data_IF_632975198685
#
_entry.id   IF_632975198685
#
_cell.length_a   1.000
_cell.length_b   1.000
_cell.length_c   1.000
_cell.angle_alpha   90.00
_cell.angle_beta   90.00
_cell.angle_gamma   90.00
#
_symmetry.space_group_name_H-M   'P 1'
#
loop_
_entity.id
_entity.type
_entity.pdbx_description
1 polymer ?
#
# COMPACT_ATOMS: atom_id res chain seq x y z
N UNK A 1 37.05 10.11 -37.67
CA UNK A 1 36.86 11.15 -38.93
C UNK A 1 35.68 10.34 -39.58
N UNK A 2 34.53 11.43 -39.87
CA UNK A 2 34.04 12.41 -39.91
C UNK A 2 33.41 13.09 -39.10
N UNK A 3 33.19 14.39 -38.48
CA UNK A 3 31.78 14.87 -38.12
C UNK A 3 30.82 15.00 -38.99
N UNK A 4 29.38 15.37 -39.00
CA UNK A 4 28.78 16.76 -39.39
C UNK A 4 27.41 16.39 -38.27
N UNK A 5 27.30 17.83 -38.05
CA UNK A 5 26.59 18.47 -37.61
C UNK A 5 24.47 18.21 -37.24
N UNK A 6 24.20 18.55 -36.18
CA UNK A 6 23.08 19.02 -35.33
C UNK A 6 22.40 19.80 -36.94
N UNK A 7 21.28 19.14 -36.52
CA UNK A 7 19.98 20.32 -36.13
C UNK A 7 18.58 19.67 -35.41
N UNK A 8 18.63 19.59 -34.64
CA UNK A 8 17.10 19.79 -34.26
C UNK A 8 16.18 21.07 -34.23
N UNK A 9 14.42 20.99 -34.55
CA UNK A 9 13.56 21.37 -33.13
C UNK A 9 12.55 20.56 -33.01
N UNK A 10 12.35 20.53 -31.99
CA UNK A 10 10.87 21.31 -31.52
C UNK A 10 9.91 21.13 -31.81
N UNK A 11 9.14 20.12 -31.19
CA UNK A 11 7.47 20.35 -30.97
C UNK A 11 6.56 19.64 -31.39
N UNK A 12 5.70 18.64 -30.77
CA UNK A 12 4.16 19.02 -30.42
C UNK A 12 3.24 18.50 -31.53
N UNK A 13 2.67 17.14 -31.96
CA UNK A 13 1.70 16.49 -32.65
C UNK A 13 0.77 15.85 -32.24
N UNK A 14 -0.02 16.05 -31.34
CA UNK A 14 -1.11 14.86 -30.90
C UNK A 14 -1.73 14.43 -31.82
N UNK A 15 -1.61 13.57 -32.25
CA UNK A 15 -2.53 12.30 -32.74
C UNK A 15 -4.08 12.62 -32.85
N UNK A 16 -5.30 13.27 -33.97
CA UNK A 16 -6.32 13.38 -33.41
C UNK A 16 -7.38 12.10 -33.69
N UNK A 17 -7.92 11.53 -32.85
CA UNK A 17 -8.81 10.83 -32.82
C UNK A 17 -9.84 10.46 -33.56
N UNK A 18 -10.27 9.30 -34.82
CA UNK A 18 -10.81 9.38 -35.61
C UNK A 18 -12.65 9.32 -35.38
N UNK A 19 -12.92 10.25 -35.38
CA UNK A 19 -14.81 10.37 -35.49
C UNK A 19 -15.08 12.29 -35.68
N UNK A 20 -14.98 12.17 -37.14
CA UNK A 20 -16.42 13.26 -37.58
C UNK A 20 -16.61 13.61 -38.69
N UNK A 21 -17.29 12.47 -39.18
CA UNK A 21 -18.62 13.08 -40.70
C UNK A 21 -19.31 13.53 -39.90
N UNK A 22 -19.66 14.73 -40.84
CA UNK A 22 -20.88 15.14 -40.89
C UNK A 22 -21.57 14.71 -42.34
N UNK A 23 -22.94 14.71 -41.85
CA UNK A 23 -23.71 15.74 -43.03
C UNK A 23 -25.07 16.29 -42.54
N UNK A 24 -24.99 17.49 -43.28
CA UNK A 24 -26.87 17.51 -42.86
C UNK A 24 -27.06 19.08 -42.37
N UNK A 25 -26.39 20.37 -42.89
CA UNK A 25 -27.69 20.77 -42.28
C UNK A 25 -29.04 21.36 -42.32
N UNK A 26 -29.81 21.56 -41.47
CA UNK A 26 -31.29 22.11 -41.55
C UNK A 26 -31.05 23.17 -40.35
N UNK A 27 -31.59 24.59 -41.03
CA UNK A 27 -31.93 25.87 -40.22
C UNK A 27 -32.54 25.31 -38.45
N UNK A 28 -32.52 25.86 -37.80
CA UNK A 28 -34.02 26.10 -37.18
C UNK A 28 -33.37 27.46 -36.06
N UNK A 29 -34.42 28.44 -36.24
CA UNK A 29 -34.99 29.80 -36.03
C UNK A 29 -34.82 29.97 -34.57
N UNK A 30 -34.34 31.30 -33.88
CA UNK A 30 -34.31 31.96 -32.45
C UNK A 30 -35.63 31.95 -31.74
N UNK A 31 -36.00 31.35 -30.79
CA UNK A 31 -36.92 31.37 -29.77
C UNK A 31 -36.53 31.01 -28.66
N UNK A 32 -36.69 32.09 -27.47
CA UNK A 32 -37.36 31.82 -26.07
C UNK A 32 -35.67 31.64 -25.02
N UNK A 33 -35.86 32.63 -24.40
CA UNK A 33 -35.26 32.35 -23.09
C UNK A 33 -35.65 31.69 -22.42
N UNK A 34 -35.04 30.50 -21.87
CA UNK A 34 -35.01 29.24 -20.66
C UNK A 34 -35.13 29.64 -19.19
N UNK A 35 -35.96 29.89 -18.86
CA UNK A 35 -36.65 30.01 -17.48
C UNK A 35 -36.34 28.41 -16.96
N UNK A 36 -35.32 27.90 -16.21
CA UNK A 36 -35.03 26.99 -15.35
C UNK A 36 -36.49 26.49 -14.56
N UNK A 37 -36.95 25.67 -15.46
CA UNK A 37 -38.10 24.69 -14.99
C UNK A 37 -37.13 24.44 -12.79
N UNK A 38 -38.49 24.52 -11.95
CA UNK A 38 -38.45 24.38 -10.79
C UNK A 38 -38.45 22.62 -10.96
N UNK A 39 -37.38 21.90 -10.51
CA UNK A 39 -36.90 20.56 -10.56
C UNK A 39 -38.58 20.28 -10.01
N UNK A 40 -39.68 19.28 -10.50
CA UNK A 40 -40.16 18.06 -10.25
C UNK A 40 -40.36 17.48 -8.85
N UNK A 41 -41.21 16.88 -8.20
CA UNK A 41 -41.28 16.27 -6.89
C UNK A 41 -40.46 15.39 -6.78
N UNK A 42 -40.64 14.94 -8.01
CA UNK A 42 -39.79 13.35 -8.40
C UNK A 42 -38.07 13.48 -8.79
N UNK A 43 -37.64 14.79 -9.09
CA UNK A 43 -36.38 15.26 -8.95
C UNK A 43 -35.77 15.09 -7.84
N UNK A 44 -36.49 16.38 -6.97
CA UNK A 44 -36.47 16.95 -5.86
C UNK A 44 -36.17 15.72 -4.72
N UNK A 45 -37.03 14.63 -4.56
CA UNK A 45 -36.69 13.62 -4.06
C UNK A 45 -35.74 12.63 -4.81
N UNK A 46 -35.02 12.49 -5.67
CA UNK A 46 -34.09 12.27 -6.30
C UNK A 46 -32.54 12.59 -5.81
N UNK A 47 -32.84 14.06 -5.85
CA UNK A 47 -31.46 14.94 -5.04
C UNK A 47 -31.44 14.95 -3.56
N UNK A 48 -32.45 14.64 -3.15
CA UNK A 48 -32.67 14.16 -1.64
C UNK A 48 -31.96 12.92 -1.53
N UNK A 49 -32.51 11.45 -2.34
CA UNK A 49 -31.69 10.32 -2.07
C UNK A 49 -30.25 10.41 -2.40
N UNK A 50 -29.71 11.16 -3.29
CA UNK A 50 -28.44 11.36 -3.78
C UNK A 50 -27.81 12.39 -1.84
N UNK A 51 -27.71 13.08 -1.59
CA UNK A 51 -27.67 13.70 -1.03
C UNK A 51 -27.40 12.59 0.63
N UNK A 52 -28.69 11.88 0.80
CA UNK A 52 -28.18 11.52 1.90
C UNK A 52 -27.44 10.18 2.10
N UNK A 53 -27.53 9.55 0.93
CA UNK A 53 -26.44 8.61 0.13
C UNK A 53 -24.90 8.88 0.30
N UNK A 54 -24.69 10.43 -0.06
CA UNK A 54 -23.51 11.13 0.34
C UNK A 54 -23.43 11.75 1.68
N UNK A 55 -24.28 11.83 2.36
CA UNK A 55 -23.86 11.84 3.79
C UNK A 55 -23.97 10.64 4.81
N UNK A 56 -24.52 9.25 4.19
CA UNK A 56 -24.48 8.17 4.84
C UNK A 56 -22.94 7.59 4.87
N UNK A 57 -22.69 8.19 3.28
CA UNK A 57 -20.57 7.85 3.05
C UNK A 57 -19.85 8.42 4.07
N UNK A 58 -19.82 9.56 3.94
CA UNK A 58 -18.96 10.61 4.85
C UNK A 58 -19.61 10.10 6.38
N UNK A 59 -21.05 9.85 7.13
CA UNK A 59 -20.85 9.41 8.31
C UNK A 59 -19.68 8.05 7.87
N UNK A 60 -20.02 7.32 7.60
CA UNK A 60 -19.08 5.61 7.44
C UNK A 60 -18.19 5.94 7.38
N UNK A 61 -17.43 6.96 6.50
CA UNK A 61 -15.57 7.25 6.32
C UNK A 61 -15.01 7.55 8.19
N UNK A 62 -16.16 8.75 7.98
CA UNK A 62 -15.63 9.57 10.03
C UNK A 62 -15.80 8.17 10.69
N UNK A 63 -16.84 7.45 10.95
CA UNK A 63 -17.30 6.56 11.82
C UNK A 63 -15.92 5.21 11.79
N UNK A 64 -15.31 5.13 10.33
CA UNK A 64 -14.37 4.20 10.14
C UNK A 64 -13.04 4.53 10.49
N UNK A 65 -12.64 5.93 10.43
CA UNK A 65 -11.82 6.69 11.05
C UNK A 65 -11.52 6.97 12.77
N UNK A 66 -13.01 7.01 13.41
CA UNK A 66 -13.28 6.60 14.50
C UNK A 66 -12.86 5.03 15.10
N UNK A 67 -13.21 4.13 14.27
CA UNK A 67 -12.94 3.31 14.68
C UNK A 67 -11.19 2.71 14.53
N UNK A 68 -11.02 3.34 13.74
CA UNK A 68 -9.25 3.50 13.28
C UNK A 68 -8.65 4.18 14.79
N UNK A 69 -9.26 5.38 14.83
CA UNK A 69 -8.18 5.95 15.57
C UNK A 69 -8.54 5.56 17.76
N UNK A 70 -9.32 4.53 17.92
CA UNK A 70 -9.94 3.93 19.06
C UNK A 70 -9.08 2.41 19.57
N UNK A 71 -8.62 2.01 18.18
CA UNK A 71 -8.19 0.41 18.07
C UNK A 71 -6.67 0.51 18.48
N UNK A 72 -6.09 1.87 18.21
CA UNK A 72 -4.37 2.40 18.48
C UNK A 72 -4.26 2.17 20.04
N UNK A 73 -4.97 1.89 20.83
CA UNK A 73 -4.90 2.48 22.22
C UNK A 73 -4.51 0.78 23.15
N UNK A 74 -4.77 0.04 22.27
CA UNK A 74 -5.04 -1.38 22.95
C UNK A 74 -3.30 -1.96 22.65
N UNK A 75 -2.91 -2.15 21.45
CA UNK A 75 -1.36 -2.56 21.13
C UNK A 75 -0.51 -1.44 21.20
N UNK A 76 0.54 -2.07 22.40
CA UNK A 76 1.60 -1.35 22.77
C UNK A 76 2.80 -0.48 21.31
N UNK A 77 3.06 0.84 21.78
CA UNK A 77 3.21 1.71 20.37
C UNK A 77 4.91 0.69 20.11
N UNK A 78 5.28 -0.57 19.73
CA UNK A 78 6.54 -0.89 19.46
C UNK A 78 7.30 0.10 18.70
N UNK A 79 6.21 0.83 17.19
CA UNK A 79 6.88 1.15 15.92
C UNK A 79 7.34 2.82 16.87
N UNK A 80 7.28 3.04 17.47
CA UNK A 80 7.73 4.52 17.91
C UNK A 80 9.26 4.93 18.31
N UNK A 81 10.16 3.88 18.53
CA UNK A 81 11.25 4.39 18.56
C UNK A 81 12.32 3.37 18.14
N UNK A 82 12.28 2.95 16.82
CA UNK A 82 12.64 1.97 15.94
C UNK A 82 13.78 3.09 14.86
N UNK A 83 15.13 2.92 14.51
CA UNK A 83 16.14 3.58 13.82
C UNK A 83 15.73 2.70 12.20
N UNK A 84 16.08 3.81 11.49
CA UNK A 84 15.30 2.99 10.07
C UNK A 84 16.57 1.90 9.27
N UNK A 85 15.70 0.61 9.41
CA UNK A 85 16.29 -0.68 8.78
C UNK A 85 16.70 -1.35 10.26
N UNK A 86 16.18 -0.94 11.48
CA UNK A 86 16.61 -2.24 12.32
C UNK A 86 15.03 -2.34 12.97
N UNK A 87 15.29 -3.88 13.59
CA UNK A 87 13.73 -4.03 14.51
C UNK A 87 14.13 -4.46 15.77
N UNK A 88 13.28 -4.46 16.55
CA UNK A 88 13.70 -4.53 17.81
C UNK A 88 13.18 -6.19 17.93
N UNK A 89 14.60 -6.73 18.77
CA UNK A 89 14.45 -8.04 18.78
C UNK A 89 13.85 -8.60 19.95
N UNK A 90 13.44 -7.61 21.11
CA UNK A 90 12.55 -7.77 22.33
C UNK A 90 11.17 -8.23 21.39
N UNK A 91 10.76 -8.35 20.42
CA UNK A 91 9.13 -8.62 20.15
C UNK A 91 8.73 -10.11 21.16
N UNK A 92 7.80 -9.66 21.54
CA UNK A 92 7.26 -11.24 22.45
C UNK A 92 6.78 -12.54 21.46
N UNK A 93 7.06 -13.51 21.65
CA UNK A 93 6.52 -14.66 20.50
C UNK A 93 5.22 -14.39 20.34
N UNK A 94 4.17 -13.99 21.35
CA UNK A 94 2.47 -13.84 21.30
C UNK A 94 2.21 -12.93 19.83
N UNK A 95 2.91 -12.17 19.83
CA UNK A 95 2.90 -10.98 19.20
C UNK A 95 2.84 -11.69 17.65
N UNK A 96 3.80 -12.48 17.21
CA UNK A 96 3.98 -12.60 16.19
C UNK A 96 2.57 -13.94 15.49
N UNK A 97 2.07 -14.26 16.77
CA UNK A 97 0.80 -15.43 16.54
C UNK A 97 -0.40 -14.71 16.37
N UNK A 98 -0.77 -13.24 17.11
CA UNK A 98 -1.49 -12.61 16.46
C UNK A 98 -1.36 -12.06 15.04
N UNK A 99 -0.07 -11.43 14.69
CA UNK A 99 -0.19 -11.17 13.45
C UNK A 99 -0.29 -12.15 12.28
N UNK A 100 -0.51 -13.36 12.19
CA UNK A 100 -0.58 -14.65 11.42
C UNK A 100 -2.03 -15.24 11.35
N UNK A 101 -2.71 -15.20 12.83
CA UNK A 101 -4.23 -15.31 13.08
C UNK A 101 -5.15 -14.12 12.75
N UNK A 102 -4.26 -12.80 11.97
CA UNK A 102 -5.37 -12.12 11.76
C UNK A 102 -5.43 -10.73 12.93
N UNK A 103 -5.90 -10.83 14.27
CA UNK A 103 -5.50 -10.13 14.90
C UNK A 103 -4.95 -9.29 15.33
N UNK A 104 -4.03 -8.59 14.69
CA UNK A 104 -3.24 -7.46 14.38
C UNK A 104 -3.68 -7.14 13.32
N UNK A 105 -3.82 -5.55 13.57
CA UNK A 105 -3.97 -4.66 12.13
C UNK A 105 -2.37 -5.00 11.11
N UNK A 106 -3.27 -5.44 9.81
CA UNK A 106 -2.37 -5.20 8.68
C UNK A 106 -1.20 -4.37 8.63
N UNK A 107 -1.77 -2.28 8.58
CA UNK A 107 -0.78 -1.39 8.65
C UNK A 107 0.28 -1.76 9.59
N UNK A 108 -0.20 -2.37 11.25
CA UNK A 108 1.10 -2.69 12.01
C UNK A 108 2.16 -3.03 11.16
N UNK A 109 1.72 -4.11 10.62
CA UNK A 109 2.82 -5.17 9.99
C UNK A 109 3.32 -4.23 9.10
N UNK A 110 2.50 -3.75 8.20
CA UNK A 110 3.35 -2.84 6.78
C UNK A 110 4.13 -1.61 6.99
N UNK A 111 4.11 -1.43 8.63
CA UNK A 111 5.01 -0.64 9.40
C UNK A 111 6.30 -0.95 9.78
N UNK A 112 6.26 -2.16 10.27
CA UNK A 112 7.41 -2.71 10.65
C UNK A 112 7.81 -3.07 9.04
N UNK A 113 7.70 -3.76 8.51
CA UNK A 113 8.33 -4.15 6.84
C UNK A 113 8.68 -3.08 6.84
N UNK A 114 8.26 -1.90 6.28
CA UNK A 114 8.79 -0.39 5.81
C UNK A 114 10.21 -0.10 6.59
N UNK A 115 9.89 0.25 7.62
CA UNK A 115 10.95 0.74 8.59
C UNK A 115 12.07 -0.75 8.42
N UNK A 116 12.17 -1.65 8.23
CA UNK A 116 13.24 -2.76 8.56
C UNK A 116 13.91 -2.63 6.80
N UNK A 117 12.75 -2.04 5.74
CA UNK A 117 13.25 -1.55 4.32
C UNK A 117 14.00 -0.57 4.29
N UNK A 118 14.10 0.11 5.43
CA UNK A 118 14.39 1.68 5.83
C UNK A 118 13.63 2.99 5.37
N UNK A 119 12.13 2.77 4.79
CA UNK A 119 11.28 3.70 5.02
C UNK A 119 10.86 4.09 6.31
N UNK A 120 11.46 5.86 6.11
CA UNK A 120 10.67 6.19 7.28
C UNK A 120 9.65 7.52 7.40
N UNK A 121 8.61 7.05 7.92
CA UNK A 121 7.48 8.82 7.57
C UNK A 121 8.12 9.98 8.17
N UNK A 122 8.36 11.33 7.54
CA UNK A 122 8.34 12.15 8.57
C UNK A 122 7.19 13.02 8.49
N UNK A 123 7.20 13.25 9.66
CA UNK A 123 5.57 14.05 9.87
C UNK A 123 5.57 15.61 9.77
N UNK A 124 6.98 16.45 9.53
CA UNK A 124 6.98 17.57 9.57
C UNK A 124 7.38 17.59 8.18
N UNK A 125 7.21 16.74 7.48
CA UNK A 125 7.82 17.14 5.61
C UNK A 125 6.56 16.48 5.11
N UNK A 126 5.67 15.57 5.90
CA UNK A 126 4.64 14.98 5.23
C UNK A 126 5.30 13.73 4.11
N UNK A 127 5.97 13.44 4.27
CA UNK A 127 6.99 12.52 2.95
C UNK A 127 7.84 11.55 3.63
N UNK A 128 8.22 10.36 2.42
CA UNK A 128 8.56 9.05 3.13
C UNK A 128 10.29 9.69 3.32
N UNK A 129 10.69 9.37 4.29
CA UNK A 129 12.42 9.44 3.51
C UNK A 129 13.18 8.06 3.30
N UNK A 130 13.46 7.93 2.27
CA UNK A 130 14.33 6.60 1.73
C UNK A 130 15.71 6.61 1.49
N UNK A 131 16.35 7.51 2.50
CA UNK A 131 18.06 7.33 2.37
C UNK A 131 18.17 6.31 2.99
N UNK A 132 17.57 5.34 3.39
CA UNK A 132 18.06 4.11 3.51
C UNK A 132 17.46 2.98 3.27
N UNK A 133 16.80 3.24 2.03
CA UNK A 133 15.83 2.07 1.41
C UNK A 133 16.98 1.36 0.21
N UNK A 134 17.09 0.69 0.02
CA UNK A 134 18.35 -0.53 -1.16
C UNK A 134 17.56 -0.11 -2.67
N UNK A 135 18.35 0.62 -3.35
CA UNK A 135 18.32 1.45 -4.99
C UNK A 135 17.33 0.23 -5.83
N UNK A 136 17.16 -1.00 -5.59
CA UNK A 136 16.24 -1.98 -6.03
C UNK A 136 14.91 -1.58 -5.72
N UNK A 137 14.39 -1.68 -4.49
CA UNK A 137 13.39 -1.48 -3.69
C UNK A 137 12.66 0.42 -4.75
N UNK A 138 13.43 0.89 -4.80
CA UNK A 138 13.68 2.58 -5.65
C UNK A 138 13.15 2.38 -7.16
N UNK A 139 13.57 1.55 -7.56
CA UNK A 139 13.28 0.96 -9.02
C UNK A 139 11.97 0.52 -9.38
N UNK A 140 11.91 -0.45 -8.62
CA UNK A 140 10.58 -1.25 -8.29
C UNK A 140 9.53 -0.15 -8.19
N UNK A 141 9.68 0.74 -6.76
CA UNK A 141 8.35 1.03 -6.37
C UNK A 141 8.83 2.83 -6.28
N UNK A 142 7.65 3.50 -6.53
CA UNK A 142 8.50 4.75 -6.48
C UNK A 142 8.26 5.54 -4.69
N UNK A 143 9.44 6.55 -4.76
CA UNK A 143 9.83 6.52 -3.29
C UNK A 143 8.90 7.60 -2.57
N UNK A 144 7.30 8.00 -3.32
CA UNK A 144 6.79 8.85 -2.93
C UNK A 144 5.75 7.81 -1.82
N UNK A 145 5.57 7.25 -2.07
CA UNK A 145 4.64 5.76 -1.47
C UNK A 145 5.50 4.38 -1.30
N UNK A 146 5.16 3.95 -0.08
CA UNK A 146 5.90 2.85 -0.09
C UNK A 146 4.94 1.27 -0.59
N UNK A 147 5.56 0.57 -1.20
CA UNK A 147 4.55 -0.58 -1.30
C UNK A 147 3.68 -1.47 -0.28
N UNK A 148 2.76 -1.81 -1.17
CA UNK A 148 1.52 -2.37 0.07
C UNK A 148 1.96 -4.06 -0.14
N UNK A 149 2.10 -4.73 0.97
CA UNK A 149 2.81 -6.53 0.77
C UNK A 149 1.43 -7.04 1.05
N UNK A 150 0.54 -6.74 1.58
CA UNK A 150 -1.00 -7.42 2.40
C UNK A 150 -2.26 -7.02 1.40
N UNK A 151 -2.01 -6.11 1.05
CA UNK A 151 -4.08 -5.28 0.36
C UNK A 151 -4.39 -4.48 1.27
N UNK A 152 -3.85 -3.52 1.82
CA UNK A 152 -4.63 -3.20 2.77
C UNK A 152 -5.34 -1.51 2.14
N UNK A 153 -5.12 -1.48 1.01
CA UNK A 153 -5.52 -0.47 0.33
C UNK A 153 -7.29 -0.88 0.14
N UNK A 154 -7.93 0.52 0.88
CA UNK A 154 -9.53 0.21 1.10
C UNK A 154 -9.91 0.34 -0.50
N UNK A 155 -9.25 0.90 -1.87
CA UNK A 155 -9.30 0.32 -3.12
C UNK A 155 -8.84 -0.71 -3.69
N UNK A 156 -9.60 -1.73 -3.56
CA UNK A 156 -8.56 -2.92 -4.34
C UNK A 156 -9.35 -3.12 -5.58
N UNK A 157 -8.40 -2.72 -7.02
CA UNK A 157 -8.46 -3.32 -7.80
C UNK A 157 -7.76 -4.53 -8.22
N UNK A 158 -8.06 -5.14 -9.23
CA UNK A 158 -6.90 -6.92 -9.59
C UNK A 158 -5.95 -6.04 -10.07
N UNK A 159 -5.54 -4.64 -10.70
CA UNK A 159 -4.65 -4.06 -11.08
C UNK A 159 -3.53 -3.87 -9.77
N UNK A 160 -4.38 -3.73 -9.28
CA UNK A 160 -2.94 -3.57 -7.54
C UNK A 160 -2.97 -4.69 -6.82
N UNK A 161 -3.65 -5.79 -7.34
CA UNK A 161 -3.30 -6.90 -6.58
C UNK A 161 -2.33 -7.21 -6.96
N UNK A 162 -1.71 -7.28 -8.11
CA UNK A 162 -0.48 -7.80 -8.98
C UNK A 162 0.91 -7.64 -8.35
N UNK A 163 0.32 -5.70 -8.18
CA UNK A 163 1.44 -5.22 -7.73
C UNK A 163 2.03 -5.39 -5.98
N UNK A 164 0.82 -5.52 -5.15
CA UNK A 164 1.43 -6.16 -4.25
C UNK A 164 1.65 -7.92 -3.98
N UNK A 165 1.25 -8.60 -4.72
CA UNK A 165 1.94 -9.77 -5.19
C UNK A 165 3.16 -9.46 -5.31
N UNK A 166 3.56 -8.44 -6.58
CA UNK A 166 5.03 -8.49 -6.91
C UNK A 166 6.16 -8.24 -6.00
N UNK A 167 5.39 -7.12 -4.80
CA UNK A 167 5.94 -6.62 -4.09
C UNK A 167 6.53 -7.63 -2.80
N UNK A 168 5.33 -8.48 -2.56
CA UNK A 168 5.10 -10.00 -1.53
C UNK A 168 6.02 -10.52 -2.29
N UNK A 169 6.52 -11.13 -3.83
CA UNK A 169 7.47 -12.35 -3.57
C UNK A 169 8.99 -11.52 -3.53
N UNK A 170 8.75 -10.03 -3.95
CA UNK A 170 9.89 -9.46 -3.71
C UNK A 170 10.69 -9.57 -2.63
N UNK A 171 10.00 -9.34 -1.58
CA UNK A 171 10.21 -9.32 -0.07
C UNK A 171 10.36 -10.94 -0.03
N UNK A 172 9.87 -11.89 -0.31
CA UNK A 172 10.24 -13.36 0.23
C UNK A 172 11.40 -13.60 -0.48
N UNK A 173 11.67 -12.58 -1.64
CA UNK A 173 13.19 -13.56 -2.65
C UNK A 173 14.43 -12.54 -1.79
N UNK A 174 14.60 -11.58 -0.66
CA UNK A 174 15.22 -10.84 0.37
C UNK A 174 15.67 -12.20 1.32
N UNK A 175 14.78 -13.31 1.60
CA UNK A 175 15.02 -14.24 2.23
C UNK A 175 16.03 -15.11 2.14
N UNK A 176 17.01 -15.20 3.24
CA UNK A 176 18.35 -16.13 2.66
C UNK A 176 17.89 -17.62 2.50
N UNK A 177 18.37 -18.43 2.16
CA UNK A 177 17.99 -20.25 1.92
C UNK A 177 17.88 -20.45 3.91
N UNK A 178 19.00 -20.10 4.54
CA UNK A 178 18.89 -20.57 6.02
C UNK A 178 17.43 -20.30 6.56
N UNK A 179 16.81 -19.36 6.05
CA UNK A 179 15.75 -18.60 6.81
C UNK A 179 13.93 -19.01 6.40
N UNK A 180 14.21 -19.83 5.42
CA UNK A 180 13.01 -20.19 4.71
C UNK A 180 12.22 -20.50 5.65
N UNK A 181 12.27 -21.72 6.97
CA UNK A 181 11.54 -22.06 7.45
C UNK A 181 11.41 -22.04 9.22
N UNK A 182 11.79 -20.30 9.17
CA UNK A 182 11.91 -19.56 10.00
C UNK A 182 10.40 -19.55 10.72
N UNK A 183 9.62 -19.75 10.25
CA UNK A 183 8.09 -19.41 10.61
C UNK A 183 7.52 -20.86 11.65
N UNK A 184 8.26 -21.97 11.15
CA UNK A 184 8.16 -23.62 11.80
C UNK A 184 8.78 -23.52 13.16
N UNK A 185 10.06 -23.19 12.71
CA UNK A 185 10.97 -23.07 13.75
C UNK A 185 10.93 -22.05 15.04
N UNK A 186 9.95 -20.94 14.40
CA UNK A 186 9.98 -19.58 15.84
C UNK A 186 8.64 -19.90 16.08
N UNK A 187 7.52 -20.19 15.55
CA UNK A 187 6.21 -20.68 15.68
C UNK A 187 5.32 -22.14 15.36
N UNK A 188 5.89 -22.83 16.24
CA UNK A 188 5.61 -24.50 16.04
C UNK A 188 4.57 -24.73 16.42
N UNK A 189 3.73 -23.77 16.99
CA UNK A 189 2.21 -24.06 17.11
C UNK A 189 1.02 -23.30 16.02
N UNK A 190 2.12 -22.54 15.09
CA UNK A 190 1.30 -22.39 13.49
C UNK A 190 0.97 -23.43 12.77
N UNK A 191 0.15 -24.11 12.19
CA UNK A 191 -0.42 -25.64 11.70
C UNK A 191 0.10 -24.94 10.06
N UNK A 192 0.53 -23.58 9.75
CA UNK A 192 0.58 -23.53 8.14
C UNK A 192 -0.60 -22.53 8.14
N UNK A 193 -0.74 -21.75 7.07
CA UNK A 193 -1.80 -21.39 6.00
C UNK A 193 -3.25 -22.43 5.14
N UNK A 194 -3.68 -23.06 5.97
CA UNK A 194 -4.52 -24.37 5.09
C UNK A 194 -5.16 -23.74 3.96
N UNK A 195 -4.96 -24.59 2.86
CA UNK A 195 -5.03 -24.54 1.53
C UNK A 195 -6.51 -24.30 1.32
N UNK A 196 -7.83 -25.18 2.31
CA UNK A 196 -8.74 -24.54 1.78
C UNK A 196 -9.85 -23.33 2.49
N UNK A 197 -8.88 -22.47 3.58
CA UNK A 197 -9.83 -21.51 3.65
C UNK A 197 -9.08 -20.60 4.08
N UNK A 198 -7.55 -20.03 3.48
CA UNK A 198 -7.17 -18.91 3.76
C UNK A 198 -7.15 -17.71 2.72
N UNK A 199 -7.24 -16.63 2.72
CA UNK A 199 -7.24 -15.43 1.58
C UNK A 199 -6.32 -15.05 1.32
N UNK A 200 -5.88 -14.36 0.24
CA UNK A 200 -4.97 -14.50 -0.59
C UNK A 200 -4.21 -13.11 0.80
N UNK A 201 -4.77 -12.49 1.06
CA UNK A 201 -4.51 -11.23 2.64
C UNK A 201 -3.80 -12.35 3.69
N UNK A 202 -4.32 -13.20 3.82
CA UNK A 202 -3.48 -14.06 5.34
C UNK A 202 -2.55 -14.79 4.72
N UNK A 203 -2.08 -15.25 3.43
CA UNK A 203 -0.62 -15.65 2.68
C UNK A 203 -0.05 -14.56 2.64
N UNK A 204 -0.31 -13.44 2.77
CA UNK A 204 0.67 -12.22 2.55
C UNK A 204 0.98 -12.21 3.78
N UNK A 205 0.40 -11.91 4.78
CA UNK A 205 0.63 -11.66 6.41
C UNK A 205 1.62 -12.46 6.58
N UNK A 206 1.45 -13.71 6.38
CA UNK A 206 2.58 -14.83 6.74
C UNK A 206 3.58 -14.44 6.27
N UNK A 207 4.00 -14.15 4.76
CA UNK A 207 4.88 -14.06 4.39
C UNK A 207 5.60 -13.10 4.62
N UNK A 208 5.03 -11.41 5.17
CA UNK A 208 5.42 -10.22 5.85
C UNK A 208 6.10 -10.31 6.94
N UNK A 209 5.13 -11.70 7.80
CA UNK A 209 6.19 -12.02 9.30
C UNK A 209 7.03 -13.14 9.22
N UNK A 210 6.94 -13.91 8.46
CA UNK A 210 8.17 -14.96 7.97
C UNK A 210 9.72 -13.75 7.43
N UNK A 211 9.49 -12.72 6.67
CA UNK A 211 10.57 -11.91 6.39
C UNK A 211 11.21 -11.20 8.06
N UNK A 212 9.92 -10.74 8.67
CA UNK A 212 10.15 -9.75 9.93
C UNK A 212 11.06 -10.92 10.56
N UNK A 213 10.70 -12.17 10.87
CA UNK A 213 11.43 -12.66 11.73
C UNK A 213 12.92 -13.27 11.30
N UNK A 214 13.24 -13.33 9.97
CA UNK A 214 14.45 -13.42 9.51
C UNK A 214 15.20 -12.59 9.71
N UNK A 215 14.99 -11.02 9.50
CA UNK A 215 15.72 -9.93 9.53
C UNK A 215 15.91 -10.01 11.00
N UNK A 216 15.24 -10.07 12.17
CA UNK A 216 15.87 -10.04 13.52
C UNK A 216 16.85 -11.41 13.85
N UNK A 217 16.55 -12.40 12.85
CA UNK A 217 17.34 -13.59 13.15
C UNK A 217 18.53 -13.10 12.78
N UNK A 218 18.62 -12.74 11.33
CA UNK A 218 20.47 -12.02 10.53
C UNK A 218 20.80 -10.94 11.49
N UNK A 219 20.15 -9.84 11.84
CA UNK A 219 20.50 -8.91 13.53
C UNK A 219 21.32 -9.28 14.64
N UNK A 220 20.32 -10.43 15.41
CA UNK A 220 21.15 -11.02 16.16
C UNK A 220 22.37 -12.17 15.72
N UNK A 221 22.30 -12.58 14.91
CA UNK A 221 24.09 -13.06 14.39
C UNK A 221 24.81 -11.91 14.25
N UNK A 222 24.46 -11.21 13.51
CA UNK A 222 25.77 -9.85 13.07
C UNK A 222 26.00 -9.47 14.48
N UNK A 223 25.29 -9.50 16.01
CA UNK A 223 25.04 -8.60 16.72
C UNK A 223 26.57 -9.96 17.70
N UNK A 224 25.88 -10.87 17.09
CA UNK A 224 26.95 -12.31 18.17
C UNK A 224 28.49 -12.20 17.49
N UNK A 225 28.58 -11.64 16.15
CA UNK A 225 29.26 -11.88 15.34
C UNK A 225 30.68 -10.75 15.75
N UNK A 226 29.98 -9.77 15.82
CA UNK A 226 30.75 -8.31 16.52
C UNK A 226 31.08 -8.79 17.76
N UNK A 227 30.28 -9.09 18.81
CA UNK A 227 31.07 -9.21 20.33
C UNK A 227 32.24 -10.17 20.24
N UNK A 228 32.58 -11.15 19.42
CA UNK A 228 33.58 -12.02 19.27
C UNK A 228 34.74 -11.41 18.39
N UNK A 229 34.53 -10.57 17.67
CA UNK A 229 35.66 -10.11 16.65
C UNK A 229 36.11 -8.16 17.48
N UNK A 230 35.31 -7.74 18.37
CA UNK A 230 36.11 -6.51 19.09
C UNK A 230 36.49 -7.00 20.82
#
# INVERSE_FOLDING_TARGET
MPSAFVAAPFARGVAPCPWRTRPGGRRISRVGALISPRPTERRRRALASLRMESTERAQSVEQSDKTWAKDRSKDPLIWRVLHPGQLPTTIPTDFWYRCVDGSVDSMSILMMVWQSLGYTFDPNLMRWRVDAVAPEWLRAFPADHPPDFIGCTEWYSPDDDATVQRAADMLQGCIPPEYQNILREQLPQFPGVGESASTPQMHRRVQCVAYLLAKIAQQELEERDKKWTG
#
